data_IF_763049166126
#
_entry.id   IF_763049166126
#
_cell.length_a   1.000
_cell.length_b   1.000
_cell.length_c   1.000
_cell.angle_alpha   90.00
_cell.angle_beta   90.00
_cell.angle_gamma   90.00
#
_symmetry.space_group_name_H-M   'P 1'
#
loop_
_entity.id
_entity.type
_entity.pdbx_description
1 polymer ?
#
# COMPACT_ATOMS: atom_id res chain seq x y z
N UNK A 1 6.08 -1.65 -18.60
CA UNK A 1 6.23 -2.80 -16.99
C UNK A 1 4.61 -3.29 -17.12
N UNK A 2 4.26 -4.05 -16.01
CA UNK A 2 3.02 -4.25 -15.48
C UNK A 2 2.85 -3.79 -14.02
N UNK A 3 2.09 -3.34 -13.63
CA UNK A 3 2.53 -2.45 -12.50
C UNK A 3 0.66 -2.65 -11.74
N UNK A 4 1.08 -3.18 -10.86
CA UNK A 4 -0.55 -3.42 -9.69
C UNK A 4 -0.40 -2.63 -8.68
N UNK A 5 -1.57 -1.68 -8.39
CA UNK A 5 -1.33 -0.89 -7.21
C UNK A 5 -2.65 -1.66 -6.52
N UNK A 6 -2.25 -1.86 -5.42
CA UNK A 6 -3.14 -2.21 -3.98
C UNK A 6 -3.78 -1.15 -3.45
N UNK A 7 -4.76 -1.18 -3.52
CA UNK A 7 -5.89 0.24 -2.51
C UNK A 7 -5.86 1.26 -3.41
N UNK A 8 -6.00 0.48 -4.80
CA UNK A 8 -6.18 2.13 -6.05
C UNK A 8 -7.25 2.83 -5.45
N UNK A 9 -8.64 2.84 -4.96
CA UNK A 9 -9.70 3.84 -4.72
C UNK A 9 -8.65 4.20 -3.44
N UNK A 10 -7.89 4.02 -2.77
CA UNK A 10 -7.77 4.86 -1.30
C UNK A 10 -6.96 6.45 -1.80
N UNK A 11 -6.95 7.28 -0.66
CA UNK A 11 -5.87 8.56 -1.22
C UNK A 11 -5.34 8.64 -1.83
N UNK A 12 -4.14 7.94 -1.79
CA UNK A 12 -3.34 8.01 -2.45
C UNK A 12 -2.96 6.90 -3.60
N UNK A 13 -4.03 5.64 -3.40
CA UNK A 13 -3.68 4.99 -5.00
C UNK A 13 -4.71 5.67 -5.79
N UNK A 14 -5.97 6.12 -6.00
CA UNK A 14 -6.50 6.48 -6.65
C UNK A 14 -5.18 8.14 -7.51
N UNK A 15 -4.57 8.28 -7.08
CA UNK A 15 -3.63 9.68 -7.18
C UNK A 15 -2.81 9.07 -8.32
N UNK A 16 -1.68 7.81 -8.09
CA UNK A 16 -0.82 7.22 -8.50
C UNK A 16 -1.33 6.74 -9.83
N UNK A 17 -2.57 5.81 -9.58
CA UNK A 17 -3.56 5.30 -10.46
C UNK A 17 -3.90 6.21 -11.77
N UNK A 18 -4.19 7.45 -11.58
CA UNK A 18 -4.40 8.65 -12.24
C UNK A 18 -3.29 9.29 -12.84
N UNK A 19 -1.71 9.18 -12.31
CA UNK A 19 -0.62 9.48 -12.77
C UNK A 19 0.08 8.46 -13.43
N UNK A 20 -0.66 7.37 -13.38
CA UNK A 20 0.03 6.63 -14.16
C UNK A 20 -0.93 6.08 -15.61
N UNK A 21 -1.81 6.22 -15.24
CA UNK A 21 -3.01 6.23 -16.38
C UNK A 21 -2.71 6.49 -18.12
N UNK A 22 -1.88 7.84 -18.13
CA UNK A 22 -1.39 7.96 -19.31
C UNK A 22 -0.06 7.65 -19.56
N UNK A 23 0.50 6.77 -18.96
CA UNK A 23 1.70 6.28 -19.32
C UNK A 23 1.67 4.91 -20.07
N UNK A 24 2.92 4.71 -20.65
CA UNK A 24 3.24 3.05 -21.47
C UNK A 24 2.80 2.15 -20.56
N UNK A 25 2.65 1.94 -19.29
CA UNK A 25 2.56 0.65 -18.23
C UNK A 25 1.27 0.46 -18.53
N UNK A 26 1.02 -1.00 -18.42
CA UNK A 26 0.05 -1.94 -17.86
C UNK A 26 -0.19 -1.76 -16.75
N UNK A 27 -1.91 -0.99 -16.12
CA UNK A 27 -1.94 -1.36 -14.66
C UNK A 27 -2.77 -2.31 -14.10
N UNK A 28 -3.06 -2.44 -13.46
CA UNK A 28 -3.76 -3.67 -12.92
C UNK A 28 -4.61 -3.07 -11.32
N UNK A 29 -5.66 -2.38 -11.21
CA UNK A 29 -6.40 -1.60 -9.96
C UNK A 29 -7.02 -2.89 -9.35
N UNK A 30 -6.17 -2.66 -8.12
CA UNK A 30 -7.30 -3.08 -7.08
C UNK A 30 -7.78 -2.69 -6.07
N UNK A 31 -9.01 -2.71 -5.97
CA UNK A 31 -9.76 -2.16 -4.54
C UNK A 31 -10.50 -3.09 -4.06
N UNK A 32 -11.64 -3.02 -3.04
CA UNK A 32 -12.02 -3.83 -1.96
C UNK A 32 -13.78 -3.79 -3.00
N UNK A 33 -13.81 -2.43 -3.54
CA UNK A 33 -15.04 -2.60 -4.43
C UNK A 33 -14.62 -1.65 -5.51
N UNK A 34 -15.63 -2.23 -6.59
CA UNK A 34 -15.57 -1.09 -7.70
C UNK A 34 -15.69 -0.09 -8.12
N UNK A 35 -14.64 0.62 -7.91
CA UNK A 35 -14.81 2.13 -8.04
C UNK A 35 -15.29 3.08 -9.43
N UNK A 36 -16.53 3.21 -9.55
CA UNK A 36 -16.94 3.99 -10.91
C UNK A 36 -16.00 5.30 -11.38
N UNK A 37 -15.41 5.70 -10.28
CA UNK A 37 -14.59 6.84 -10.58
C UNK A 37 -13.27 6.52 -11.18
N UNK A 38 -12.44 5.39 -11.34
CA UNK A 38 -11.14 4.64 -11.49
C UNK A 38 -11.76 4.40 -12.76
N UNK A 39 -13.00 3.76 -13.63
CA UNK A 39 -13.01 3.08 -14.70
C UNK A 39 -13.17 4.38 -15.59
N UNK A 40 -13.68 5.48 -14.91
CA UNK A 40 -14.45 6.73 -15.92
C UNK A 40 -12.63 7.51 -16.66
N UNK A 41 -11.76 7.74 -15.51
CA UNK A 41 -10.17 8.17 -15.93
C UNK A 41 -9.29 7.10 -16.46
N UNK A 42 -9.07 5.94 -16.13
CA UNK A 42 -8.19 5.07 -16.73
C UNK A 42 -8.60 4.33 -17.69
N UNK A 43 -8.89 4.82 -19.12
CA UNK A 43 -9.59 3.46 -19.86
C UNK A 43 -8.45 2.15 -20.03
N UNK A 44 -7.26 2.19 -19.76
CA UNK A 44 -6.23 1.26 -20.01
C UNK A 44 -5.80 0.57 -19.01
N UNK A 45 -6.44 0.22 -17.80
CA UNK A 45 -6.40 -1.02 -16.64
C UNK A 45 -7.23 -1.39 -16.63
N UNK A 46 -6.82 -3.39 -16.69
CA UNK A 46 -7.39 -4.28 -15.58
C UNK A 46 -8.03 -3.74 -14.35
N UNK A 47 -8.93 -4.02 -13.69
CA UNK A 47 -9.33 -4.00 -12.43
C UNK A 47 -10.09 -5.44 -11.83
N UNK A 48 -9.31 -5.63 -10.67
CA UNK A 48 -9.57 -6.48 -9.65
C UNK A 48 -9.91 -6.12 -8.19
N UNK A 49 -11.29 -7.03 -7.47
CA UNK A 49 -11.44 -6.80 -6.02
C UNK A 49 -11.22 -7.57 -5.25
N UNK A 50 -10.18 -7.54 -4.76
CA UNK A 50 -9.47 -8.50 -3.29
C UNK A 50 -9.96 -7.66 -2.29
N UNK A 51 -10.24 -8.07 -0.93
CA UNK A 51 -10.25 -7.98 0.20
C UNK A 51 -9.49 -8.52 1.11
N UNK A 52 -8.23 -8.18 1.16
CA UNK A 52 -7.39 -8.86 2.30
C UNK A 52 -7.57 -8.95 3.03
N UNK A 53 -8.72 -8.36 3.56
CA UNK A 53 -9.15 -8.90 5.03
C UNK A 53 -9.55 -10.94 4.96
N UNK A 54 -9.94 -10.82 3.93
CA UNK A 54 -10.88 -12.16 3.71
C UNK A 54 -9.96 -13.01 2.62
N UNK A 55 -9.00 -12.40 1.76
CA UNK A 55 -8.54 -13.04 0.68
C UNK A 55 -6.90 -12.97 1.22
N UNK A 56 -6.12 -14.04 0.51
CA UNK A 56 -4.73 -14.02 0.58
C UNK A 56 -3.97 -13.32 -0.70
N UNK A 57 -3.32 -11.98 -0.90
CA UNK A 57 -2.41 -11.14 -1.31
C UNK A 57 -2.00 -12.30 -2.37
N UNK A 58 -1.44 -13.36 -1.63
CA UNK A 58 0.14 -14.07 -2.99
C UNK A 58 -0.98 -14.98 -4.13
N UNK A 59 -2.69 -14.97 -4.03
CA UNK A 59 -3.20 -15.41 -5.02
C UNK A 59 -3.19 -14.31 -5.98
N UNK A 60 -3.27 -13.09 -6.15
CA UNK A 60 -3.67 -12.13 -6.83
C UNK A 60 -2.21 -11.54 -7.41
N UNK A 61 -1.04 -11.93 -6.60
CA UNK A 61 0.15 -11.67 -7.09
C UNK A 61 0.59 -13.00 -7.84
N UNK A 62 0.42 -14.47 -7.92
CA UNK A 62 0.48 -15.30 -8.85
C UNK A 62 -0.36 -15.48 -9.98
N UNK A 63 -1.55 -14.54 -9.93
CA UNK A 63 -2.58 -14.18 -10.92
C UNK A 63 -2.13 -13.58 -12.01
N UNK A 64 -1.74 -12.02 -11.41
CA UNK A 64 -1.07 -11.09 -12.28
C UNK A 64 0.19 -11.05 -12.41
N UNK A 65 0.80 -11.85 -11.67
CA UNK A 65 2.30 -11.67 -12.08
C UNK A 65 2.89 -9.81 -12.56
N UNK A 66 2.73 -9.11 -11.74
CA UNK A 66 3.37 -8.18 -11.50
C UNK A 66 4.58 -7.77 -11.75
N UNK A 67 5.49 -6.59 -12.31
CA UNK A 67 6.80 -6.40 -12.40
C UNK A 67 6.96 -5.06 -11.55
N UNK A 68 6.04 -4.84 -11.04
CA UNK A 68 5.97 -3.72 -9.66
C UNK A 68 5.24 -3.88 -9.04
N UNK A 69 4.40 -3.62 -7.60
CA UNK A 69 3.66 -3.70 -7.01
C UNK A 69 3.75 -2.27 -6.46
N UNK A 70 2.84 -1.37 -5.99
CA UNK A 70 2.54 -0.50 -5.11
C UNK A 70 1.67 -0.39 -4.25
N UNK A 71 1.58 -0.99 -2.96
CA UNK A 71 1.20 -1.14 -1.89
C UNK A 71 0.98 0.22 -1.18
N UNK A 72 -0.49 0.66 -1.35
CA UNK A 72 -1.34 1.92 -0.99
C UNK A 72 -2.21 1.18 0.28
N UNK A 73 -2.32 0.05 0.30
CA UNK A 73 -3.25 -0.60 1.43
C UNK A 73 -2.82 -0.03 3.01
N UNK A 74 -3.65 0.41 3.50
CA UNK A 74 -3.81 0.76 5.04
C UNK A 74 -4.86 0.82 6.06
N UNK A 75 -5.02 0.75 7.25
CA UNK A 75 -6.44 0.81 8.01
C UNK A 75 -5.74 2.03 8.68
N UNK A 76 -6.39 3.19 8.41
CA UNK A 76 -6.20 4.33 9.29
C UNK A 76 -6.83 4.34 10.86
N UNK A 77 -6.88 5.53 11.74
CA UNK A 77 -7.51 5.58 12.76
C UNK A 77 -9.38 5.88 12.13
N UNK A 78 -9.33 6.67 11.65
CA UNK A 78 -10.68 6.97 11.68
C UNK A 78 -11.56 6.01 10.51
N UNK A 79 -10.86 4.74 10.13
CA UNK A 79 -11.88 3.49 9.09
C UNK A 79 -11.73 2.37 10.15
N UNK A 80 -11.34 2.12 11.13
CA UNK A 80 -11.12 1.19 11.80
C UNK A 80 -9.44 0.53 11.73
N UNK A 81 -8.72 1.44 12.62
CA UNK A 81 -7.61 0.54 13.02
C UNK A 81 -7.78 0.73 14.59
N UNK A 82 -9.38 0.62 14.83
CA UNK A 82 -9.63 0.23 16.69
C UNK A 82 -9.55 -1.07 16.54
N UNK A 83 -9.62 -1.77 15.36
CA UNK A 83 -9.96 -3.17 15.31
C UNK A 83 -8.51 -3.86 15.03
N UNK A 84 -7.98 -3.60 15.95
CA UNK A 84 -5.91 -3.76 15.98
C UNK A 84 -6.29 -5.23 15.11
N UNK A 85 -6.99 -5.83 14.77
CA UNK A 85 -6.68 -7.60 14.24
C UNK A 85 -6.53 -6.84 12.68
N UNK A 86 -7.26 -6.03 12.62
CA UNK A 86 -7.42 -5.56 10.94
C UNK A 86 -5.82 -4.67 10.74
N UNK A 87 -5.62 -4.12 11.81
CA UNK A 87 -4.64 -2.84 11.49
C UNK A 87 -3.24 -4.12 11.07
N UNK A 88 -3.26 -5.19 11.93
CA UNK A 88 -2.39 -5.61 11.72
C UNK A 88 -2.13 -7.00 10.62
N UNK A 89 -3.66 -7.14 10.04
CA UNK A 89 -3.09 -7.94 9.07
C UNK A 89 -2.99 -6.71 8.18
N UNK A 90 -3.42 -5.83 7.79
CA UNK A 90 -3.17 -4.83 6.60
C UNK A 90 -2.44 -3.93 6.55
N UNK A 91 -1.79 -3.46 8.07
CA UNK A 91 -0.59 -2.36 7.92
C UNK A 91 0.77 -2.58 7.67
N UNK A 92 0.48 -4.46 8.79
CA UNK A 92 1.88 -4.96 9.41
C UNK A 92 2.18 -6.72 8.44
N UNK A 93 0.94 -7.41 8.38
CA UNK A 93 1.40 -8.54 8.08
C UNK A 93 1.33 -8.60 6.26
N UNK A 94 0.60 -7.84 5.42
CA UNK A 94 0.13 -7.55 3.92
C UNK A 94 1.56 -6.88 3.55
N UNK A 95 1.86 -6.16 3.56
CA UNK A 95 3.59 -5.59 3.37
C UNK A 95 4.75 -6.65 3.42
N UNK A 96 4.89 -7.62 4.15
CA UNK A 96 5.93 -8.47 4.78
C UNK A 96 5.19 -9.75 3.29
N UNK A 97 3.93 -10.05 3.40
CA UNK A 97 3.88 -10.79 2.12
C UNK A 97 4.14 -10.46 1.08
N UNK A 98 3.82 -9.33 0.58
CA UNK A 98 4.14 -8.99 -1.04
C UNK A 98 5.77 -9.11 -0.62
N UNK A 99 6.28 -8.42 -0.08
CA UNK A 99 7.52 -8.14 -0.10
C UNK A 99 8.84 -9.57 -0.46
N UNK A 100 8.31 -10.51 0.09
CA UNK A 100 8.66 -12.11 0.69
C UNK A 100 8.25 -12.71 -0.77
N UNK A 101 7.06 -12.48 -1.81
CA UNK A 101 6.52 -12.77 -3.06
C UNK A 101 7.62 -12.21 -3.81
N UNK A 102 7.64 -11.20 -3.58
CA UNK A 102 8.58 -9.96 -4.62
C UNK A 102 9.91 -10.26 -4.66
N UNK A 103 10.48 -10.91 -3.86
CA UNK A 103 12.21 -11.01 -3.61
C UNK A 103 11.83 -12.07 -4.56
N UNK A 104 11.08 -13.02 -3.78
CA UNK A 104 11.33 -14.97 -4.21
C UNK A 104 11.28 -14.59 -5.90
N UNK A 105 10.53 -13.80 -6.55
CA UNK A 105 10.14 -13.89 -7.80
C UNK A 105 10.63 -12.70 -8.72
N UNK A 106 12.19 -12.13 -8.29
CA UNK A 106 12.58 -10.49 -8.33
C UNK A 106 11.84 -9.74 -9.09
N UNK A 107 10.75 -9.15 -8.71
CA UNK A 107 9.85 -7.98 -8.69
C UNK A 107 10.19 -7.59 -7.65
N UNK A 108 9.95 -6.09 -7.81
CA UNK A 108 9.90 -4.49 -7.28
C UNK A 108 8.47 -4.84 -6.39
N UNK A 109 8.38 -3.87 -5.21
CA UNK A 109 7.72 -3.45 -4.36
C UNK A 109 7.82 -1.49 -3.86
N UNK A 110 6.79 -1.23 -4.09
CA UNK A 110 6.83 0.55 -3.44
C UNK A 110 6.13 0.34 -2.52
N UNK A 111 6.14 0.58 -0.72
CA UNK A 111 5.03 0.04 -0.03
C UNK A 111 4.97 1.86 0.99
N UNK A 112 3.90 2.24 0.98
CA UNK A 112 3.53 3.44 1.40
C UNK A 112 3.49 3.28 2.84
N UNK A 113 4.53 3.79 3.73
CA UNK A 113 3.91 3.80 5.09
C UNK A 113 4.02 5.32 5.44
N UNK A 114 3.68 6.17 6.52
CA UNK A 114 3.51 7.29 7.31
C UNK A 114 4.78 7.64 8.17
N UNK A 115 4.52 9.32 8.63
CA UNK A 115 5.22 9.96 9.78
C UNK A 115 4.85 9.55 10.89
N UNK A 116 3.42 9.12 11.26
CA UNK A 116 2.91 8.17 12.29
C UNK A 116 3.84 7.35 12.49
N UNK A 117 4.96 6.75 12.32
CA UNK A 117 5.71 5.80 12.91
C UNK A 117 6.64 6.61 13.85
N UNK A 118 6.44 7.69 14.22
CA UNK A 118 6.93 8.51 14.91
C UNK A 118 6.48 9.55 16.10
N UNK A 119 6.63 9.37 17.46
CA UNK A 119 5.72 10.02 18.51
C UNK A 119 5.49 11.68 18.04
N UNK A 120 6.89 12.29 17.89
CA UNK A 120 6.82 13.52 17.34
C UNK A 120 7.43 13.89 18.59
N UNK A 121 7.94 13.18 19.82
CA UNK A 121 8.59 13.80 20.93
C UNK A 121 10.14 14.37 20.70
N UNK A 122 10.64 13.67 20.28
CA UNK A 122 12.30 13.90 19.97
C UNK A 122 12.35 15.35 18.55
N UNK A 123 11.26 15.68 17.74
CA UNK A 123 11.57 16.50 16.79
C UNK A 123 12.12 16.06 16.05
N UNK A 124 12.47 16.92 14.13
CA UNK A 124 13.58 16.62 13.08
C UNK A 124 13.84 14.83 13.38
N UNK A 125 13.34 14.08 12.94
CA UNK A 125 13.11 13.06 12.79
C UNK A 125 13.97 12.57 11.31
N UNK A 126 14.86 11.49 11.22
CA UNK A 126 15.38 11.44 9.93
C UNK A 126 15.04 9.70 9.85
N UNK A 127 15.41 9.47 8.78
CA UNK A 127 14.86 8.36 8.02
C UNK A 127 15.79 7.06 8.69
N UNK A 128 16.87 7.50 9.34
CA UNK A 128 17.49 6.71 10.23
C UNK A 128 17.27 6.43 12.06
N UNK A 129 16.16 7.04 12.01
CA UNK A 129 15.90 7.20 13.50
C UNK A 129 15.10 5.88 13.26
N UNK A 130 15.23 5.21 14.88
CA UNK A 130 14.17 4.31 15.17
C UNK A 130 12.56 5.08 15.01
N UNK A 131 11.36 3.53 15.02
CA UNK A 131 10.38 4.21 14.94
C UNK A 131 9.62 4.00 16.72
N UNK A 132 9.48 5.01 17.32
CA UNK A 132 9.03 5.48 18.32
C UNK A 132 7.47 5.70 18.71
N UNK A 133 6.38 5.22 18.09
CA UNK A 133 4.78 5.29 17.99
C UNK A 133 4.04 4.92 19.01
N UNK A 134 3.47 5.03 20.08
CA UNK A 134 2.65 4.82 20.33
C UNK A 134 0.98 4.39 20.21
N UNK A 135 0.68 4.86 19.58
CA UNK A 135 -0.81 4.49 19.27
C UNK A 135 -0.82 3.30 18.24
N UNK A 136 -1.67 2.52 17.76
CA UNK A 136 -1.90 1.36 17.54
C UNK A 136 -1.88 1.32 15.76
N UNK A 137 -2.07 2.75 15.15
CA UNK A 137 -1.76 2.83 13.50
C UNK A 137 -0.24 2.77 13.60
N UNK A 138 0.01 3.98 14.34
CA UNK A 138 1.84 4.37 14.04
C UNK A 138 2.43 2.92 14.28
N UNK A 139 1.96 2.17 15.07
CA UNK A 139 2.69 0.80 15.53
C UNK A 139 2.66 -0.19 14.78
N UNK A 140 1.65 -0.36 14.32
CA UNK A 140 1.08 -1.14 12.90
C UNK A 140 1.67 -1.02 11.71
N UNK A 141 2.38 0.02 11.58
CA UNK A 141 2.48 0.60 10.03
C UNK A 141 3.77 1.11 9.91
N UNK A 142 4.47 1.07 11.50
CA UNK A 142 6.16 0.72 11.81
C UNK A 142 6.30 -0.70 11.41
N UNK A 143 5.74 -1.45 12.21
CA UNK A 143 6.00 -3.06 11.98
C UNK A 143 5.80 -3.58 11.10
N UNK A 144 5.15 -2.85 9.65
CA UNK A 144 4.75 -3.26 8.48
C UNK A 144 6.11 -2.65 7.56
N UNK A 145 6.57 -1.83 7.98
CA UNK A 145 8.18 -1.28 7.39
C UNK A 145 8.65 -2.22 6.88
N UNK A 146 9.39 -2.19 4.94
CA UNK A 146 10.41 -3.34 5.03
C UNK A 146 11.21 -2.78 4.63
N UNK A 147 12.23 -3.64 4.52
CA UNK A 147 14.11 -3.30 3.89
C UNK A 147 14.00 -4.51 3.19
N UNK A 148 14.27 -3.89 1.91
CA UNK A 148 15.43 -5.12 0.69
C UNK A 148 15.58 -4.43 -0.04
N UNK A 149 16.02 -5.48 -0.76
CA UNK A 149 17.54 -4.66 -2.08
C UNK A 149 16.42 -4.24 -3.27
N UNK A 150 14.73 -4.93 -3.02
CA UNK A 150 13.94 -4.57 -4.34
C UNK A 150 12.60 -3.85 -3.88
N UNK A 151 12.84 -3.70 -2.36
CA UNK A 151 11.53 -2.62 -1.72
C UNK A 151 12.08 -1.24 -1.72
N UNK A 152 10.99 -0.27 -1.72
CA UNK A 152 11.20 1.07 -1.15
C UNK A 152 9.86 1.30 -0.18
N UNK A 153 10.51 1.28 0.79
CA UNK A 153 9.34 2.31 1.78
C UNK A 153 9.21 3.53 2.06
N UNK A 154 8.27 4.26 2.01
CA UNK A 154 7.82 5.66 1.82
C UNK A 154 6.89 5.80 2.63
N UNK A 155 8.16 6.86 3.64
CA UNK A 155 7.55 7.77 4.66
C UNK A 155 6.69 8.77 4.78
N UNK A 156 5.22 9.51 4.50
CA UNK A 156 4.85 10.61 4.13
C UNK A 156 3.75 10.47 4.91
N UNK A 157 3.52 12.04 5.38
CA UNK A 157 2.19 12.53 5.53
C UNK A 157 1.50 12.76 4.72
N UNK A 158 0.39 12.24 4.27
CA UNK A 158 -0.31 12.31 3.06
C UNK A 158 -1.82 13.60 3.50
N UNK A 159 -2.08 14.35 2.61
CA UNK A 159 -3.22 14.92 2.56
C UNK A 159 -3.86 15.57 0.99
N UNK A 160 -5.13 15.29 1.51
CA UNK A 160 -5.55 14.85 -0.14
C UNK A 160 -7.33 14.88 0.05
N UNK A 161 -8.35 14.70 -1.04
CA UNK A 161 -9.31 13.99 -1.06
C UNK A 161 -9.57 12.94 -0.90
N UNK A 162 -10.17 11.69 -0.34
CA UNK A 162 -10.43 10.39 -0.30
C UNK A 162 -11.74 10.46 -1.31
N UNK A 163 -11.67 9.35 -2.23
CA UNK A 163 -12.81 8.89 -2.90
C UNK A 163 -14.14 8.54 -2.53
#
# INVERSE_FOLDING_TARGET
MKILILGADGMIGHKISQTLGSSNHTLILNSRTRSEYLNNFISNATFSNYDFLKQDVTELLNETNPELVINCVGVTIRRGADIIENAIKLNQKLPHTIAEWSSKHSKKLIHFSTDCVFSGTKGNYSELDLVDAIDNYGLTKGKGEVQSHNTLTIRSSMIGREL
#
